data_IF_637806727816
#
_entry.id   IF_637806727816
#
_cell.length_a   1.000
_cell.length_b   1.000
_cell.length_c   1.000
_cell.angle_alpha   90.00
_cell.angle_beta   90.00
_cell.angle_gamma   90.00
#
_symmetry.space_group_name_H-M   'P 1'
#
loop_
_entity.id
_entity.type
_entity.pdbx_description
1 polymer ?
#
# COMPACT_ATOMS: atom_id res chain seq x y z
N UNK A 1 13.43 11.17 12.00
CA UNK A 1 13.00 10.97 10.81
C UNK A 1 12.84 11.62 9.98
N UNK A 2 12.41 11.96 8.96
CA UNK A 2 12.68 13.40 7.19
C UNK A 2 11.77 11.54 6.33
N UNK A 3 10.64 11.97 7.13
CA UNK A 3 9.74 11.23 5.66
C UNK A 3 8.57 12.32 5.17
N UNK A 4 8.49 11.76 4.47
CA UNK A 4 7.21 12.17 3.31
C UNK A 4 5.32 11.36 3.40
N UNK A 5 4.29 11.68 3.59
CA UNK A 5 3.59 13.02 3.04
C UNK A 5 3.89 13.38 4.76
N UNK A 6 3.82 14.90 4.84
CA UNK A 6 2.96 15.99 5.49
C UNK A 6 1.77 16.65 5.18
N UNK A 7 0.19 16.97 5.64
CA UNK A 7 -0.42 17.53 5.26
C UNK A 7 -1.17 18.86 6.39
N UNK A 8 -0.66 20.27 5.84
CA UNK A 8 -1.29 21.19 6.40
C UNK A 8 -2.52 21.43 6.34
N UNK A 9 -3.63 21.18 7.24
CA UNK A 9 -4.84 21.30 6.78
C UNK A 9 -5.73 21.77 8.51
N UNK A 10 -6.74 22.34 8.13
CA UNK A 10 -7.56 23.29 9.36
C UNK A 10 -6.60 24.04 10.56
N UNK A 11 -5.44 24.44 10.06
CA UNK A 11 -4.60 25.18 11.08
C UNK A 11 -3.70 24.14 11.65
N UNK A 12 -3.58 22.87 11.29
CA UNK A 12 -2.82 22.18 12.06
C UNK A 12 -1.64 21.14 10.82
N UNK A 13 -0.68 20.57 11.36
CA UNK A 13 0.45 19.88 10.45
C UNK A 13 -0.10 18.56 11.00
N UNK A 14 -0.55 17.58 10.00
CA UNK A 14 -0.74 16.21 10.13
C UNK A 14 0.74 15.56 9.20
N UNK A 15 1.13 14.46 10.15
CA UNK A 15 1.99 13.45 9.30
C UNK A 15 1.07 12.39 9.35
N UNK A 16 2.39 10.88 8.70
CA UNK A 16 1.71 9.96 8.46
C UNK A 16 0.64 9.43 7.61
N UNK A 17 0.88 8.80 6.54
CA UNK A 17 -0.08 8.55 5.41
C UNK A 17 -1.25 8.38 5.80
N UNK A 18 -1.47 7.24 6.40
CA UNK A 18 -2.70 6.76 7.57
C UNK A 18 -3.66 7.31 8.34
N UNK A 19 -3.15 8.17 9.02
CA UNK A 19 -3.15 9.62 10.18
C UNK A 19 -4.12 10.18 9.18
N UNK A 20 -3.06 10.80 8.00
CA UNK A 20 -4.03 12.08 7.14
C UNK A 20 -5.35 11.17 6.42
N UNK A 21 -5.13 9.96 6.27
CA UNK A 21 -6.50 9.17 5.34
C UNK A 21 -7.74 9.19 6.57
N UNK A 22 -7.10 9.00 7.30
CA UNK A 22 -8.56 8.50 8.35
C UNK A 22 -9.07 10.12 8.95
N UNK A 23 -8.05 11.38 9.22
CA UNK A 23 -8.64 12.82 9.09
C UNK A 23 -9.88 12.90 8.35
N UNK A 24 -9.24 12.77 7.30
CA UNK A 24 -10.21 13.43 6.00
C UNK A 24 -10.93 12.44 5.84
N UNK A 25 -11.43 11.25 5.90
CA UNK A 25 -12.56 10.48 5.91
C UNK A 25 -13.41 10.87 7.48
N UNK A 26 -12.79 11.18 8.58
CA UNK A 26 -13.90 11.57 9.71
C UNK A 26 -14.26 13.19 9.13
N UNK A 27 -13.45 14.01 8.74
CA UNK A 27 -14.08 15.55 8.35
C UNK A 27 -14.54 15.77 7.25
N UNK A 28 -14.25 14.65 5.89
CA UNK A 28 -14.71 15.57 4.66
C UNK A 28 -15.67 13.89 4.25
N UNK A 29 -16.93 13.96 4.84
CA UNK A 29 -17.89 12.67 4.53
C UNK A 29 -18.43 12.72 3.47
N UNK A 30 -18.68 13.18 2.46
CA UNK A 30 -19.46 13.58 1.58
C UNK A 30 -19.06 12.86 0.45
N UNK A 31 -18.00 12.20 0.73
CA UNK A 31 -17.16 10.79 -0.19
C UNK A 31 -16.38 9.95 0.49
N UNK A 32 -17.29 9.03 1.19
CA UNK A 32 -16.62 8.64 2.13
C UNK A 32 -15.70 7.66 1.55
N UNK A 33 -14.60 7.13 2.16
CA UNK A 33 -14.14 5.56 1.60
C UNK A 33 -13.90 4.38 2.36
N UNK A 34 -14.70 4.92 3.31
CA UNK A 34 -14.81 3.39 4.66
C UNK A 34 -16.54 3.19 4.26
N UNK A 35 -16.97 1.73 4.36
CA UNK A 35 -17.95 1.41 4.41
C UNK A 35 -18.89 1.86 5.35
N UNK A 36 -19.93 1.48 5.39
CA UNK A 36 -20.89 1.80 6.43
C UNK A 36 -21.05 0.19 7.19
N UNK A 37 -20.88 -0.37 6.45
CA UNK A 37 -20.50 -2.15 7.21
C UNK A 37 -19.56 -1.96 7.86
N UNK A 38 -19.39 -2.11 9.77
CA UNK A 38 -18.68 -2.29 10.35
C UNK A 38 -17.30 -3.31 10.59
N UNK A 39 -18.07 -4.24 9.85
CA UNK A 39 -17.28 -5.42 9.45
C UNK A 39 -16.23 -5.39 8.63
N UNK A 40 -16.97 -5.07 7.38
CA UNK A 40 -15.83 -4.02 6.12
C UNK A 40 -15.19 -3.33 6.64
N UNK A 41 -15.54 -2.20 7.47
CA UNK A 41 -14.49 -1.07 7.53
C UNK A 41 -13.15 -2.10 8.27
N UNK A 42 -13.10 -3.01 9.45
CA UNK A 42 -12.47 -3.54 9.71
C UNK A 42 -11.43 -4.14 8.74
N UNK A 43 -11.90 -5.26 7.59
CA UNK A 43 -11.39 -4.96 6.51
C UNK A 43 -10.48 -4.03 5.74
N UNK A 44 -11.20 -3.08 5.58
CA UNK A 44 -10.52 -1.98 4.73
C UNK A 44 -9.36 -1.99 5.53
N UNK A 45 -9.12 -1.86 7.01
CA UNK A 45 -7.83 -1.60 7.64
C UNK A 45 -6.90 -2.39 8.43
N UNK A 46 -7.26 -3.90 7.81
CA UNK A 46 -6.36 -4.88 7.59
C UNK A 46 -5.99 -4.67 6.39
N UNK A 47 -6.42 -4.24 5.10
CA UNK A 47 -5.58 -4.31 4.06
C UNK A 47 -4.31 -2.88 4.12
N UNK A 48 -5.27 -2.15 4.66
CA UNK A 48 -3.84 -0.07 5.00
C UNK A 48 -3.04 -1.04 6.10
N UNK A 49 -3.34 -1.73 6.85
CA UNK A 49 -2.65 -1.84 7.98
C UNK A 49 -1.38 -2.79 7.41
N UNK A 50 -1.76 -3.79 7.05
CA UNK A 50 -0.44 -4.69 5.86
C UNK A 50 0.43 -4.29 4.95
N UNK A 51 -0.05 -3.34 4.09
CA UNK A 51 0.43 -2.36 3.31
C UNK A 51 1.48 -1.42 3.89
N UNK A 52 0.61 -0.61 4.81
CA UNK A 52 1.83 0.57 4.91
C UNK A 52 2.55 0.38 6.30
N UNK A 53 2.47 -0.95 7.10
CA UNK A 53 3.44 -0.97 7.96
C UNK A 53 3.88 -2.47 7.34
N UNK A 54 2.99 -3.66 6.91
CA UNK A 54 4.02 -4.76 7.15
C UNK A 54 4.27 -4.71 5.61
N UNK A 55 4.56 -4.22 4.53
CA UNK A 55 5.05 -3.90 3.41
C UNK A 55 6.08 -3.18 3.15
N UNK A 56 5.27 -1.48 3.19
CA UNK A 56 5.92 -0.30 2.49
C UNK A 56 7.15 0.20 3.33
N UNK A 57 7.51 0.04 4.84
CA UNK A 57 8.70 0.17 5.39
C UNK A 57 9.79 -1.05 5.41
N UNK A 58 9.40 -2.19 5.14
CA UNK A 58 10.46 -2.73 4.58
C UNK A 58 11.03 -2.83 2.86
N UNK A 59 10.58 -1.84 2.03
CA UNK A 59 10.91 -1.70 0.87
C UNK A 59 11.64 -0.17 0.80
N UNK A 60 11.01 0.47 2.15
CA UNK A 60 11.68 2.49 2.18
C UNK A 60 12.97 2.89 1.04
N UNK A 61 13.06 3.76 0.98
CA UNK A 61 14.07 3.87 0.48
C UNK A 61 15.82 4.28 1.01
N UNK A 62 15.21 4.63 2.37
CA UNK A 62 16.10 4.25 3.85
C UNK A 62 16.49 3.24 4.35
N UNK A 63 15.70 2.23 4.26
CA UNK A 63 16.22 0.58 4.26
C UNK A 63 16.86 0.04 3.49
N UNK A 64 16.42 0.19 2.51
CA UNK A 64 17.31 0.06 0.72
C UNK A 64 18.74 0.21 0.82
N UNK A 65 18.64 1.37 1.13
CA UNK A 65 20.08 2.26 1.20
C UNK A 65 21.18 1.40 2.15
N UNK A 66 20.51 0.93 3.58
CA UNK A 66 21.27 0.72 4.34
C UNK A 66 21.68 -0.90 4.42
N UNK A 67 20.56 -2.05 3.38
CA UNK A 67 21.05 -3.14 2.93
C UNK A 67 21.93 -3.28 2.10
N UNK A 68 22.11 -1.93 1.16
CA UNK A 68 23.21 -1.74 0.61
C UNK A 68 23.14 -2.56 -0.80
N UNK A 69 23.79 -2.00 -1.82
CA UNK A 69 23.46 -2.49 -3.56
C UNK A 69 23.12 -3.85 -3.86
N UNK A 70 24.13 -4.41 -3.30
CA UNK A 70 23.96 -5.72 -3.44
C UNK A 70 23.04 -7.00 -3.08
N UNK A 71 22.43 -6.52 -2.20
CA UNK A 71 21.44 -7.65 -1.44
C UNK A 71 19.80 -6.60 -1.41
N UNK A 72 20.05 -5.00 -1.97
CA UNK A 72 18.77 -4.66 -1.92
C UNK A 72 17.54 -4.94 -2.80
N UNK A 73 18.17 -5.45 -3.93
CA UNK A 73 16.93 -6.49 -5.16
C UNK A 73 16.40 -7.65 -4.20
N UNK A 74 17.43 -8.55 -3.43
CA UNK A 74 16.64 -10.10 -2.91
C UNK A 74 16.28 -9.47 -2.13
N UNK A 75 16.05 -8.57 -1.35
CA UNK A 75 15.62 -8.02 -0.14
C UNK A 75 14.28 -7.41 -0.37
N UNK A 76 14.29 -6.60 -1.50
CA UNK A 76 12.95 -5.77 -1.80
C UNK A 76 11.81 -6.99 -2.29
N UNK A 77 12.88 -8.03 -3.41
CA UNK A 77 11.63 -8.94 -3.96
C UNK A 77 11.22 -9.85 -2.83
N UNK A 78 12.01 -10.38 -1.93
CA UNK A 78 11.26 -11.26 -1.11
C UNK A 78 10.49 -10.46 -0.02
N UNK A 79 10.72 -8.90 0.34
CA UNK A 79 9.34 -8.60 1.36
C UNK A 79 8.37 -8.03 0.55
N UNK A 80 8.50 -7.64 -1.01
CA UNK A 80 7.15 -7.51 -1.72
C UNK A 80 6.50 -8.73 -1.35
N UNK A 81 7.61 -10.05 -2.61
CA UNK A 81 6.57 -10.76 -2.67
C UNK A 81 5.52 -11.72 -1.54
N UNK A 82 6.01 -11.53 -0.22
CA UNK A 82 5.97 -11.85 1.37
C UNK A 82 4.32 -11.09 1.45
N UNK A 83 4.54 -9.43 1.25
CA UNK A 83 3.13 -9.07 1.69
C UNK A 83 2.21 -8.90 0.39
N UNK A 84 2.99 -9.41 -0.67
CA UNK A 84 1.66 -9.27 -1.79
C UNK A 84 1.02 -10.70 -1.67
N UNK A 85 1.43 -11.73 -1.45
CA UNK A 85 0.91 -13.05 -0.89
C UNK A 85 0.15 -12.76 0.13
N UNK A 86 0.27 -12.01 1.33
CA UNK A 86 -0.74 -11.75 2.55
C UNK A 86 -1.76 -11.15 1.64
N UNK A 87 -1.89 -9.91 1.24
CA UNK A 87 -2.75 -9.17 0.54
C UNK A 87 -3.61 -10.06 -0.73
N UNK A 88 -3.28 -10.63 -1.60
CA UNK A 88 -4.21 -11.75 -2.14
C UNK A 88 -4.91 -12.49 -1.33
N UNK A 89 -3.87 -12.99 0.14
CA UNK A 89 -5.16 -14.22 0.49
C UNK A 89 -6.42 -12.92 1.05
N UNK A 90 -6.52 -12.07 1.64
CA UNK A 90 -6.98 -11.49 2.25
C UNK A 90 -7.83 -10.93 1.16
N UNK A 91 -7.45 -10.68 -0.28
CA UNK A 91 -8.54 -9.76 -1.06
C UNK A 91 -9.28 -11.40 -1.70
N UNK A 92 -9.17 -12.28 -1.75
CA UNK A 92 -9.73 -13.41 -2.08
C UNK A 92 -11.38 -13.77 -1.33
N UNK A 93 -11.19 -13.04 0.32
CA UNK A 93 -12.73 -12.94 1.08
C UNK A 93 -13.12 -11.55 0.88
N UNK A 94 -12.43 -10.63 0.37
CA UNK A 94 -13.15 -8.95 0.66
C UNK A 94 -13.11 -8.75 -0.83
N UNK A 95 -12.60 -8.77 -1.65
CA UNK A 95 -12.57 -8.29 -3.10
C UNK A 95 -14.19 -8.34 -3.85
N UNK A 96 -14.71 -7.20 -3.97
CA UNK A 96 -15.80 -7.45 -5.56
C UNK A 96 -15.07 -6.79 -6.92
N UNK A 97 -15.56 -5.83 -7.01
CA UNK A 97 -14.73 -4.86 -8.22
C UNK A 97 -13.41 -4.45 -8.06
N UNK A 98 -13.34 -4.27 -6.18
CA UNK A 98 -12.46 -3.22 -5.67
C UNK A 98 -11.77 -4.07 -4.15
N UNK A 99 -10.86 -3.51 -3.43
CA UNK A 99 -10.35 -4.04 -2.50
C UNK A 99 -11.65 -4.73 -1.49
N UNK A 100 -12.17 -4.25 -0.95
CA UNK A 100 -13.37 -4.29 -0.32
C UNK A 100 -14.93 -4.33 -0.79
N UNK A 101 -15.33 -5.03 -1.46
CA UNK A 101 -16.97 -5.00 -2.36
C UNK A 101 -16.83 -4.35 -3.21
N UNK A 102 -17.30 -3.05 -4.39
CA UNK A 102 -17.87 -3.10 -4.88
C UNK A 102 -17.61 -1.38 -5.13
N UNK A 103 -17.05 -0.65 -4.13
CA UNK A 103 -16.92 0.65 -4.06
C UNK A 103 -15.09 1.13 -3.47
N UNK A 104 -14.57 2.18 -3.71
CA UNK A 104 -13.30 2.33 -3.44
C UNK A 104 -13.33 2.62 -2.34
N UNK A 105 -12.32 2.09 -1.62
CA UNK A 105 -12.08 2.39 -0.66
C UNK A 105 -10.55 2.77 -0.41
N UNK A 106 -9.93 3.24 1.00
CA UNK A 106 -8.58 3.60 1.82
C UNK A 106 -7.98 2.40 1.26
N UNK A 107 -8.42 1.08 1.28
CA UNK A 107 -7.53 -0.27 0.92
C UNK A 107 -6.89 0.07 -0.64
N UNK A 108 -7.91 0.42 -1.40
CA UNK A 108 -7.54 0.79 -2.91
C UNK A 108 -6.51 1.98 -3.00
N UNK A 109 -6.54 3.20 -1.70
CA UNK A 109 -5.70 4.04 -1.68
C UNK A 109 -4.29 3.63 -1.61
N UNK A 110 -4.25 2.41 -0.81
CA UNK A 110 -2.82 2.04 -0.66
C UNK A 110 -2.00 1.11 -1.09
N UNK A 111 -3.54 0.25 -2.00
CA UNK A 111 -2.95 -0.77 -2.68
C UNK A 111 -2.12 -0.49 -4.59
N UNK A 112 -2.95 0.50 -4.96
CA UNK A 112 -2.48 1.36 -6.06
C UNK A 112 -0.97 1.56 -6.35
N UNK A 113 -0.33 2.48 -5.30
CA UNK A 113 0.80 3.37 -4.68
C UNK A 113 1.80 2.00 -4.53
N UNK A 114 1.82 1.05 -4.31
CA UNK A 114 2.14 -0.37 -3.28
C UNK A 114 2.39 -1.20 -4.70
N UNK A 115 1.47 -1.35 -5.56
CA UNK A 115 1.72 -2.11 -6.99
C UNK A 115 2.29 -1.19 -7.82
N UNK A 116 2.50 -0.34 -7.59
CA UNK A 116 3.38 0.69 -8.61
C UNK A 116 5.32 0.59 -8.56
N UNK A 117 5.15 0.61 -6.94
CA UNK A 117 6.12 0.49 -6.32
C UNK A 117 6.76 -0.45 -6.52
N UNK A 118 5.95 -1.86 -6.37
CA UNK A 118 6.33 -3.52 -6.90
C UNK A 118 6.94 -3.26 -8.18
N UNK A 119 6.17 -2.87 -8.95
CA UNK A 119 6.46 -2.67 -10.69
C UNK A 119 7.47 -2.56 -11.19
N UNK A 120 7.67 -0.62 -10.47
CA UNK A 120 9.08 0.09 -10.18
C UNK A 120 10.26 -0.81 -9.83
N UNK A 121 10.50 -1.92 -8.91
CA UNK A 121 11.55 -2.46 -8.42
C UNK A 121 11.41 -3.82 -9.24
N UNK A 122 10.60 -3.99 -9.92
CA UNK A 122 10.27 -5.12 -10.95
C UNK A 122 10.77 -4.83 -12.17
N UNK A 123 10.71 -3.66 -12.31
CA UNK A 123 11.12 -2.87 -13.84
C UNK A 123 12.82 -2.70 -13.91
N UNK A 124 12.95 -1.75 -12.57
CA UNK A 124 14.11 -2.41 -12.43
C UNK A 124 15.06 -3.38 -12.35
N UNK A 125 14.88 -4.79 -11.88
CA UNK A 125 15.60 -5.96 -12.38
C UNK A 125 14.98 -6.18 -13.39
N UNK A 126 14.24 -6.06 -13.94
CA UNK A 126 13.98 -6.42 -15.71
C UNK A 126 14.45 -5.77 -16.92
N UNK A 127 15.11 -4.67 -16.52
CA UNK A 127 16.39 -3.88 -17.38
C UNK A 127 17.42 -5.03 -17.83
N UNK A 128 17.34 -6.07 -16.95
CA UNK A 128 18.69 -7.18 -17.11
C UNK A 128 18.03 -8.05 -17.75
N UNK A 129 16.76 -8.51 -18.21
CA UNK A 129 16.09 -9.34 -18.84
C UNK A 129 14.59 -9.30 -19.18
N UNK A 130 14.38 -9.54 -20.48
CA UNK A 130 12.65 -9.47 -21.10
C UNK A 130 11.47 -9.86 -19.86
N UNK A 131 10.65 -8.61 -20.54
CA UNK A 131 9.17 -8.27 -19.83
C UNK A 131 7.93 -9.28 -19.72
N UNK A 132 8.25 -10.33 -20.00
CA UNK A 132 6.58 -10.98 -20.54
C UNK A 132 5.90 -11.87 -19.72
N UNK A 133 6.34 -12.19 -18.57
CA UNK A 133 5.49 -13.33 -17.52
C UNK A 133 5.29 -12.91 -16.45
N UNK A 134 4.34 -11.90 -16.50
CA UNK A 134 3.55 -11.56 -15.19
C UNK A 134 1.78 -11.17 -15.78
N UNK A 135 0.81 -12.16 -15.49
CA UNK A 135 -0.20 -11.53 -15.37
C UNK A 135 -0.88 -11.59 -14.20
N UNK A 136 -0.79 -10.22 -13.97
CA UNK A 136 -2.13 -9.45 -13.18
C UNK A 136 -3.00 -9.92 -14.11
N UNK A 137 -3.74 -10.99 -13.66
CA UNK A 137 -5.30 -10.90 -14.72
C UNK A 137 -5.98 -10.74 -13.12
#
# INVERSE_FOLDING_TARGET
MEHVPALQIDGHTLIESCSIMHYLEETRPQRALMPQDVYKRAKVREICDLICTGVQPLQNLVVLIYVGEEKKREWAQHWITRGFRAVEKLLSSTAGKYCVGDEITLADCCLIPQVFSARSFLYIIFKNNELDAYPLH
#
